data_IF_753174004103
#
_entry.id   IF_753174004103
#
_cell.length_a   1.000
_cell.length_b   1.000
_cell.length_c   1.000
_cell.angle_alpha   90.00
_cell.angle_beta   90.00
_cell.angle_gamma   90.00
#
_symmetry.space_group_name_H-M   'P 1'
#
loop_
_entity.id
_entity.type
_entity.pdbx_description
1 polymer ?
#
# COMPACT_ATOMS: atom_id res chain seq x y z
N UNK A 1 16.41 -0.18 -0.60
CA UNK A 1 15.05 -0.52 -0.78
C UNK A 1 14.93 -1.86 -0.18
N UNK A 2 13.99 -2.58 0.69
CA UNK A 2 13.85 -3.51 0.76
C UNK A 2 12.40 -4.06 0.45
N UNK A 3 12.67 -5.42 -0.21
CA UNK A 3 11.09 -6.27 -1.01
C UNK A 3 10.63 -7.31 0.13
N UNK A 4 9.60 -7.71 0.41
CA UNK A 4 8.82 -9.01 1.23
C UNK A 4 7.86 -9.60 0.19
N UNK A 5 7.57 -10.71 0.56
CA UNK A 5 6.60 -11.25 -0.08
C UNK A 5 5.52 -11.59 0.69
N UNK A 6 3.95 -12.02 0.43
CA UNK A 6 2.85 -12.25 1.60
C UNK A 6 2.30 -13.23 0.44
N UNK A 7 2.70 -13.86 -0.73
CA UNK A 7 2.38 -14.83 -1.49
C UNK A 7 2.06 -16.61 -0.18
N UNK A 8 2.61 -16.79 0.40
CA UNK A 8 2.52 -17.97 1.36
C UNK A 8 0.88 -17.84 1.96
N UNK A 9 0.42 -16.94 2.89
CA UNK A 9 -0.31 -17.07 3.82
C UNK A 9 -1.61 -15.93 3.64
N UNK A 10 -0.96 -15.27 2.17
CA UNK A 10 -1.68 -13.39 2.02
C UNK A 10 -2.31 -12.78 3.21
N UNK A 11 -1.43 -13.03 4.40
CA UNK A 11 -2.10 -12.32 5.68
C UNK A 11 -1.81 -11.07 5.65
N UNK A 12 -1.03 -10.24 4.84
CA UNK A 12 -0.93 -8.76 4.97
C UNK A 12 -2.03 -8.65 3.69
N UNK A 13 -2.52 -8.87 2.22
CA UNK A 13 -3.16 -8.34 1.92
C UNK A 13 -4.58 -9.16 2.78
N UNK A 14 -4.68 -9.71 3.05
CA UNK A 14 -6.52 -10.28 3.82
C UNK A 14 -6.43 -9.06 5.24
N UNK A 15 -5.47 -8.53 6.01
CA UNK A 15 -5.45 -8.15 7.55
C UNK A 15 -5.40 -6.14 6.52
N UNK A 16 -4.86 -6.03 5.90
CA UNK A 16 -5.23 -4.64 4.90
C UNK A 16 -5.77 -4.24 3.43
N UNK A 17 -6.97 -5.28 3.96
CA UNK A 17 -7.85 -5.40 2.14
C UNK A 17 -7.54 -5.34 1.24
N UNK A 18 -5.91 -5.45 0.98
CA UNK A 18 -5.15 -5.51 -0.39
C UNK A 18 -5.39 -6.74 -1.18
N UNK A 19 -6.33 -8.02 -0.68
CA UNK A 19 -5.74 -9.09 -1.01
C UNK A 19 -6.96 -9.27 -2.22
N UNK A 20 -6.71 -9.75 -3.67
CA UNK A 20 -7.61 -9.62 -4.90
C UNK A 20 -7.73 -11.23 -4.92
N UNK A 21 -8.38 -11.77 -4.19
CA UNK A 21 -8.53 -13.35 -3.92
C UNK A 21 -8.88 -14.20 -5.61
N UNK A 22 -9.14 -14.05 -6.19
CA UNK A 22 -9.34 -14.61 -7.41
C UNK A 22 -7.69 -14.48 -8.03
N UNK A 23 -7.01 -13.50 -8.24
CA UNK A 23 -5.47 -13.43 -8.83
C UNK A 23 -4.62 -14.04 -7.42
N UNK A 24 -4.82 -13.98 -6.01
CA UNK A 24 -3.98 -13.91 -5.09
C UNK A 24 -2.88 -12.80 -5.30
N UNK A 25 -3.07 -11.79 -5.71
CA UNK A 25 -2.47 -10.92 -5.99
C UNK A 25 -2.75 -9.53 -4.51
N UNK A 26 -1.44 -8.77 -4.46
CA UNK A 26 -2.16 -7.82 -3.51
C UNK A 26 -2.40 -6.78 -4.93
N UNK A 27 -3.23 -5.62 -4.42
CA UNK A 27 -4.22 -4.39 -5.18
C UNK A 27 -2.77 -3.52 -5.25
N UNK A 28 -2.76 -2.71 -6.21
CA UNK A 28 -1.26 -1.85 -6.04
C UNK A 28 -2.16 -0.63 -5.34
N UNK A 29 -1.26 -0.51 -4.42
CA UNK A 29 -1.54 0.66 -3.07
C UNK A 29 0.05 0.90 -2.61
N UNK A 30 -0.76 2.26 -2.27
CA UNK A 30 0.78 3.15 -1.28
C UNK A 30 0.34 3.51 0.24
N UNK A 31 0.94 3.09 0.86
CA UNK A 31 0.80 3.48 2.32
C UNK A 31 1.94 4.29 3.08
N UNK A 32 1.85 5.33 3.87
CA UNK A 32 2.72 6.13 4.50
C UNK A 32 2.44 5.99 6.08
N UNK A 33 3.35 5.40 6.83
CA UNK A 33 3.24 5.30 8.13
C UNK A 33 4.34 6.31 8.70
N UNK A 34 4.20 6.37 9.37
CA UNK A 34 5.10 7.48 10.93
C UNK A 34 5.64 6.36 11.76
N UNK A 35 6.68 7.25 12.49
CA UNK A 35 7.36 6.21 13.61
C UNK A 35 6.70 5.58 14.65
N UNK A 36 5.48 6.12 15.13
CA UNK A 36 4.43 5.61 16.04
C UNK A 36 3.79 4.56 15.17
N UNK A 37 3.71 4.01 14.23
CA UNK A 37 3.07 3.04 13.58
C UNK A 37 2.14 3.56 12.82
N UNK A 38 1.36 5.16 12.70
CA UNK A 38 0.28 5.54 12.32
C UNK A 38 0.29 5.22 10.97
N UNK A 39 -0.53 4.97 10.12
CA UNK A 39 -0.76 5.19 8.57
C UNK A 39 -1.37 6.73 8.69
N UNK A 40 -0.51 7.42 7.85
CA UNK A 40 -0.91 9.20 7.67
C UNK A 40 -1.53 9.35 6.44
N UNK A 41 -1.45 8.34 5.48
CA UNK A 41 -1.77 8.10 4.06
C UNK A 41 -2.42 7.10 3.53
N UNK A 42 -2.84 6.92 2.69
CA UNK A 42 -3.39 5.41 2.42
C UNK A 42 -4.10 5.86 0.61
N UNK A 43 -3.71 5.00 0.09
CA UNK A 43 -4.35 5.50 -1.32
C UNK A 43 -4.53 3.96 -2.69
N UNK A 44 -5.14 3.23 -2.04
CA UNK A 44 -5.61 2.41 -3.26
C UNK A 44 -5.45 2.37 -4.22
N UNK A 45 -5.16 1.93 -5.64
CA UNK A 45 -5.54 2.64 -7.37
C UNK A 45 -6.39 1.40 -7.45
N UNK A 46 -7.75 2.44 -8.22
CA UNK A 46 -8.47 2.00 -8.82
C UNK A 46 -8.18 0.50 -9.75
N UNK A 47 -7.18 1.17 -10.60
CA UNK A 47 -6.80 0.00 -11.52
C UNK A 47 -5.46 -0.54 -11.32
N UNK A 48 -4.79 -1.97 -11.58
CA UNK A 48 -4.02 -2.42 -11.07
C UNK A 48 -2.22 -1.98 -12.12
N UNK A 49 -2.69 -1.92 -13.28
CA UNK A 49 -2.09 -0.99 -14.54
C UNK A 49 -1.95 0.40 -14.48
N UNK A 50 -2.65 0.96 -13.30
CA UNK A 50 -1.93 2.78 -13.53
C UNK A 50 -1.29 2.45 -12.21
N UNK A 51 -0.75 3.90 -12.51
CA UNK A 51 0.19 4.09 -11.18
C UNK A 51 -0.35 5.11 -10.16
N UNK A 52 0.27 4.73 -8.80
CA UNK A 52 0.05 5.75 -7.84
C UNK A 52 -0.04 7.29 -8.21
N UNK A 53 -0.46 8.25 -7.43
CA UNK A 53 -0.43 9.82 -7.29
C UNK A 53 0.65 9.98 -6.48
N UNK A 54 1.81 9.97 -7.40
CA UNK A 54 3.24 10.16 -6.80
C UNK A 54 3.07 11.43 -6.05
N UNK A 55 2.88 12.49 -6.39
CA UNK A 55 2.40 13.74 -5.99
C UNK A 55 1.87 13.90 -4.77
N UNK A 56 0.78 13.62 -4.84
CA UNK A 56 -0.21 13.38 -3.21
C UNK A 56 0.73 12.78 -2.36
N UNK A 57 1.00 11.41 -2.79
CA UNK A 57 1.89 10.28 -1.69
C UNK A 57 2.96 11.65 -1.62
N UNK A 58 3.79 12.07 -2.27
CA UNK A 58 5.44 12.64 -1.99
C UNK A 58 5.15 14.07 -0.54
N UNK A 59 3.68 14.38 -0.98
CA UNK A 59 3.10 16.00 -0.46
C UNK A 59 2.61 15.01 1.16
N UNK A 60 2.07 13.95 1.31
CA UNK A 60 1.52 13.64 2.60
C UNK A 60 2.80 13.40 3.23
N UNK A 61 4.21 12.15 2.81
CA UNK A 61 5.33 12.47 3.45
C UNK A 61 5.95 13.65 4.11
N UNK A 62 6.00 14.77 3.04
CA UNK A 62 5.62 16.27 3.93
C UNK A 62 5.53 16.39 4.74
N UNK A 63 4.47 16.30 5.25
CA UNK A 63 3.46 16.81 6.17
C UNK A 63 3.92 16.01 7.65
N UNK A 64 4.39 14.79 7.37
CA UNK A 64 4.40 14.22 8.59
C UNK A 64 5.98 14.53 8.90
N UNK A 65 7.13 14.78 8.22
CA UNK A 65 8.59 15.34 8.88
C UNK A 65 7.91 16.78 9.15
#
# INVERSE_FOLDING_TARGET
MKTVSDHRTAAFGEAYGLLIKELRLLARAVMVIDKEGIIRYYQLVKEIGNEPDYEAVLAAVKKIG
#
